data_IF_997397499398
#
_entry.id   IF_997397499398
#
_cell.length_a   1.000
_cell.length_b   1.000
_cell.length_c   1.000
_cell.angle_alpha   90.00
_cell.angle_beta   90.00
_cell.angle_gamma   90.00
#
_symmetry.space_group_name_H-M   'P 1'
#
loop_
_entity.id
_entity.type
_entity.pdbx_description
1 polymer ?
#
# COMPACT_ATOMS: atom_id res chain seq x y z
N UNK A 1 11.84 20.04 -8.33
CA UNK A 1 10.92 18.77 -8.46
C UNK A 1 11.20 18.75 -6.63
N UNK A 2 9.65 18.08 -6.59
CA UNK A 2 9.17 17.67 -5.03
C UNK A 2 10.13 16.74 -4.14
N UNK A 3 10.58 16.96 -3.73
CA UNK A 3 11.19 15.46 -2.62
C UNK A 3 9.82 14.93 -2.54
N UNK A 4 10.13 13.30 -2.50
CA UNK A 4 8.62 13.01 -2.08
C UNK A 4 8.81 12.45 -0.27
N UNK A 5 7.95 12.89 0.19
CA UNK A 5 8.09 13.05 1.54
C UNK A 5 6.69 12.15 2.67
N UNK A 6 7.12 12.41 3.89
CA UNK A 6 5.99 11.72 4.44
C UNK A 6 4.84 12.72 4.94
N UNK A 7 3.90 12.34 5.07
CA UNK A 7 2.37 13.04 5.31
C UNK A 7 2.76 13.67 6.60
N UNK A 8 2.13 14.94 6.76
CA UNK A 8 2.80 15.79 8.15
C UNK A 8 1.28 15.99 8.65
N UNK A 9 0.72 16.54 7.47
CA UNK A 9 -1.02 17.05 8.21
C UNK A 9 -1.81 15.94 8.55
N UNK A 10 -2.79 16.17 9.71
CA UNK A 10 -3.30 14.73 10.32
C UNK A 10 -4.57 14.83 9.34
N UNK A 11 -5.60 15.74 8.78
CA UNK A 11 -6.56 15.86 8.11
C UNK A 11 -6.46 15.08 6.98
N UNK A 12 -5.03 15.46 6.15
CA UNK A 12 -4.62 14.42 5.11
C UNK A 12 -4.69 12.74 5.39
N UNK A 13 -3.66 12.76 6.19
CA UNK A 13 -3.19 11.39 6.70
C UNK A 13 -4.54 10.51 7.21
N UNK A 14 -5.43 11.45 7.98
CA UNK A 14 -6.66 10.56 8.46
C UNK A 14 -7.45 10.83 7.34
N UNK A 15 -7.61 11.39 6.82
CA UNK A 15 -8.44 11.17 5.42
C UNK A 15 -8.19 9.69 4.56
N UNK A 16 -7.07 9.65 4.09
CA UNK A 16 -6.63 8.19 3.21
C UNK A 16 -6.70 7.02 4.32
N UNK A 17 -6.08 7.08 5.78
CA UNK A 17 -6.35 6.07 6.44
C UNK A 17 -7.93 5.66 6.73
N UNK A 18 -8.84 6.49 7.01
CA UNK A 18 -10.21 5.98 7.17
C UNK A 18 -10.48 4.81 5.93
N UNK A 19 -10.35 5.80 4.59
CA UNK A 19 -10.05 5.10 3.24
C UNK A 19 -9.54 3.52 3.10
N UNK A 20 -8.75 3.37 3.69
CA UNK A 20 -7.66 2.30 3.16
C UNK A 20 -8.53 1.05 4.48
N UNK A 21 -8.87 1.74 5.98
CA UNK A 21 -9.04 0.78 6.61
C UNK A 21 -10.92 0.11 6.42
N UNK A 22 -11.26 1.25 5.57
CA UNK A 22 -13.12 0.63 4.82
C UNK A 22 -12.57 -0.07 3.99
N UNK A 23 -11.34 0.43 2.78
CA UNK A 23 -10.83 -0.86 1.91
C UNK A 23 -11.05 -2.16 2.57
N UNK A 24 -9.90 -2.05 3.23
CA UNK A 24 -9.31 -3.36 4.42
C UNK A 24 -10.53 -4.32 5.17
N UNK A 25 -11.71 -3.40 5.52
CA UNK A 25 -13.10 -4.11 5.81
C UNK A 25 -13.30 -4.64 5.00
N UNK A 26 -13.81 -4.25 4.07
CA UNK A 26 -14.35 -4.56 2.70
C UNK A 26 -13.90 -5.77 1.77
N UNK A 27 -12.85 -5.64 1.95
CA UNK A 27 -11.81 -6.87 1.05
C UNK A 27 -12.23 -8.25 2.07
N UNK A 28 -12.40 -8.04 3.48
CA UNK A 28 -12.68 -9.19 3.93
C UNK A 28 -14.02 -10.16 3.74
N UNK A 29 -15.27 -9.03 3.00
CA UNK A 29 -16.21 -9.58 2.36
C UNK A 29 -16.38 -10.05 1.08
N UNK A 30 -15.37 -9.96 0.29
CA UNK A 30 -15.21 -10.27 -1.06
C UNK A 30 -14.58 -11.53 -1.16
N UNK A 31 -15.72 -12.21 -2.30
CA UNK A 31 -15.18 -13.58 -2.60
C UNK A 31 -13.91 -14.10 -2.48
N UNK A 32 -13.16 -15.21 -2.11
CA UNK A 32 -12.11 -15.34 -2.24
C UNK A 32 -11.29 -15.30 -3.64
N UNK A 33 -11.68 -16.18 -4.64
CA UNK A 33 -12.02 -15.72 -6.35
C UNK A 33 -12.02 -15.12 -6.84
N UNK A 34 -12.57 -14.04 -6.36
CA UNK A 34 -12.40 -12.72 -7.09
C UNK A 34 -10.98 -11.99 -6.61
N UNK A 35 -10.53 -12.20 -5.16
CA UNK A 35 -9.34 -11.31 -4.90
C UNK A 35 -8.04 -11.87 -5.67
N UNK A 36 -6.84 -10.92 -5.67
CA UNK A 36 -5.65 -11.43 -6.59
C UNK A 36 -4.66 -11.11 -5.07
N UNK A 37 -4.02 -12.79 -5.03
CA UNK A 37 -2.84 -12.81 -4.15
C UNK A 37 -1.53 -12.53 -4.50
N UNK A 38 -0.95 -12.31 -4.04
CA UNK A 38 0.62 -11.73 -3.79
C UNK A 38 1.57 -12.23 -3.11
N UNK A 39 2.81 -11.78 -2.64
CA UNK A 39 3.97 -11.82 -1.58
C UNK A 39 3.75 -10.45 -1.11
N UNK A 40 3.73 -9.75 0.14
CA UNK A 40 4.15 -8.90 0.10
C UNK A 40 5.42 -8.57 0.26
N UNK A 41 6.34 -9.04 0.31
CA UNK A 41 7.96 -9.10 -0.28
C UNK A 41 7.94 -8.15 -1.34
N UNK A 42 7.12 -8.71 -2.04
CA UNK A 42 7.32 -8.01 -3.08
C UNK A 42 6.72 -6.09 -3.47
N UNK A 43 6.33 -5.77 -2.51
CA UNK A 43 5.74 -3.80 -2.25
C UNK A 43 7.38 -3.01 -2.73
N UNK A 44 8.22 -3.34 -1.79
CA UNK A 44 9.78 -2.50 -2.35
C UNK A 44 10.24 -3.21 -3.69
N UNK A 45 10.06 -4.06 -4.36
CA UNK A 45 10.37 -4.22 -5.73
C UNK A 45 9.64 -3.23 -7.13
N UNK A 46 10.69 -3.65 -8.24
CA UNK A 46 10.58 -2.55 -9.16
C UNK A 46 9.27 -3.08 -9.70
N UNK A 47 9.22 -4.50 -9.46
CA UNK A 47 7.95 -4.95 -10.48
C UNK A 47 6.19 -5.30 -10.35
N UNK A 48 6.31 -4.55 -8.33
CA UNK A 48 5.31 -4.39 -8.00
C UNK A 48 5.05 -2.88 -8.01
N UNK A 49 5.78 -1.73 -8.19
CA UNK A 49 5.96 -0.38 -8.89
C UNK A 49 5.15 -0.36 -9.92
N UNK A 50 5.87 -1.10 -10.69
CA UNK A 50 5.75 -1.28 -12.13
C UNK A 50 4.30 -1.42 -12.74
N UNK A 51 3.15 -2.31 -11.53
CA UNK A 51 2.10 -2.73 -11.09
C UNK A 51 1.40 -1.68 -10.77
N UNK A 52 1.23 -0.84 -9.94
CA UNK A 52 0.81 -0.07 -9.65
C UNK A 52 0.90 1.51 -10.90
N UNK A 53 1.93 1.74 -11.34
CA UNK A 53 2.14 2.63 -12.29
C UNK A 53 1.05 2.14 -13.30
N UNK A 54 1.13 0.59 -13.93
CA UNK A 54 0.36 0.44 -15.10
C UNK A 54 -1.13 0.60 -14.73
N UNK A 55 -1.70 0.74 -13.31
CA UNK A 55 -3.21 0.44 -12.95
C UNK A 55 -3.21 2.03 -12.90
N UNK A 56 -2.30 2.74 -12.48
CA UNK A 56 -2.83 4.21 -13.03
C UNK A 56 -3.02 4.95 -14.01
N UNK A 57 -2.18 4.26 -15.01
CA UNK A 57 -2.09 4.44 -16.50
C UNK A 57 -3.31 4.16 -17.00
N UNK A 58 -3.95 2.93 -17.18
CA UNK A 58 -5.43 2.47 -17.43
C UNK A 58 -6.73 3.76 -16.61
N UNK A 59 -6.34 3.82 -15.50
CA UNK A 59 -7.17 4.47 -15.31
C UNK A 59 -6.82 6.11 -15.60
N UNK A 60 -6.02 6.58 -16.25
CA UNK A 60 -5.61 7.96 -16.51
C UNK A 60 -5.45 9.01 -15.35
N UNK A 61 -5.09 8.15 -14.12
CA UNK A 61 -4.34 8.73 -12.85
C UNK A 61 -2.99 8.63 -12.96
N UNK A 62 -2.09 9.16 -12.15
CA UNK A 62 -0.77 9.63 -12.20
C UNK A 62 -0.27 9.45 -10.18
N UNK A 63 -1.44 9.22 -9.58
CA UNK A 63 -0.78 9.36 -7.79
C UNK A 63 -1.84 8.38 -7.10
N UNK A 64 -0.60 8.01 -6.63
CA UNK A 64 -1.20 6.74 -5.48
C UNK A 64 -0.88 7.58 -4.24
N UNK A 65 -1.56 6.70 -3.08
CA UNK A 65 -0.84 7.02 -1.45
C UNK A 65 -0.04 5.66 -0.87
N UNK A 66 0.78 5.35 -0.26
CA UNK A 66 1.18 4.19 0.14
C UNK A 66 1.08 4.73 1.95
N UNK A 67 0.63 3.62 2.61
CA UNK A 67 -0.02 4.08 4.30
C UNK A 67 0.60 2.54 4.88
N UNK A 68 1.18 2.82 6.34
CA UNK A 68 1.31 1.77 6.96
C UNK A 68 -0.16 1.51 7.86
N UNK A 69 -0.19 0.53 8.17
CA UNK A 69 -1.69 0.73 8.86
C UNK A 69 -1.50 0.00 10.30
N UNK A 70 -0.82 -1.03 10.49
CA UNK A 70 0.15 -1.81 11.55
C UNK A 70 1.72 -1.73 11.73
N UNK A 71 2.62 -1.07 12.53
CA UNK A 71 2.04 -0.72 13.79
C UNK A 71 1.53 0.51 13.69
N UNK A 72 0.75 0.83 14.86
CA UNK A 72 0.01 1.98 14.79
C UNK A 72 0.60 3.31 14.58
N UNK A 73 -0.58 3.89 13.36
CA UNK A 73 0.35 5.43 13.10
C UNK A 73 0.58 6.49 13.90
N UNK A 74 -0.98 6.65 14.78
CA UNK A 74 -1.04 7.41 15.76
C UNK A 74 -0.19 7.62 17.36
N UNK A 75 -0.61 6.61 17.94
CA UNK A 75 0.47 5.91 19.36
C UNK A 75 1.23 5.80 19.48
N UNK A 76 1.89 4.83 18.04
CA UNK A 76 3.31 4.73 17.83
C UNK A 76 4.09 5.37 16.83
N UNK A 77 3.77 5.19 15.70
CA UNK A 77 4.83 6.13 14.75
C UNK A 77 4.58 7.45 14.84
N UNK A 78 3.61 8.40 14.62
CA UNK A 78 3.55 9.60 15.21
C UNK A 78 3.99 9.87 16.16
N UNK A 79 3.83 9.07 17.59
CA UNK A 79 4.08 9.91 19.03
C UNK A 79 6.11 9.61 18.52
N UNK A 80 6.46 8.68 18.02
CA UNK A 80 7.78 8.62 17.77
C UNK A 80 9.00 9.46 16.59
N UNK A 81 7.90 10.00 15.86
CA UNK A 81 8.26 9.96 14.71
C UNK A 81 8.21 11.97 13.95
N UNK A 82 6.83 12.45 15.14
CA UNK A 82 5.95 13.60 14.85
C UNK A 82 5.30 13.85 13.13
N UNK A 83 5.46 12.98 12.24
CA UNK A 83 4.87 12.44 11.09
C UNK A 83 3.82 11.48 10.95
N UNK A 84 3.16 10.85 9.92
CA UNK A 84 2.61 9.97 9.60
C UNK A 84 3.11 8.45 8.82
N UNK A 85 2.77 7.26 9.37
CA UNK A 85 3.62 6.27 8.35
C UNK A 85 3.01 6.22 6.95
N UNK A 86 3.13 7.08 6.31
CA UNK A 86 2.78 7.18 4.59
C UNK A 86 3.26 8.57 3.55
N UNK A 87 2.82 8.56 2.72
CA UNK A 87 3.56 9.20 1.56
C UNK A 87 2.39 8.89 0.17
N UNK A 88 1.87 10.04 -0.19
CA UNK A 88 1.39 10.60 -1.81
C UNK A 88 2.46 10.26 -3.11
N UNK A 89 2.50 9.59 -3.63
CA UNK A 89 3.51 9.26 -4.76
C UNK A 89 2.94 10.16 -6.44
N UNK A 90 3.20 10.99 -6.84
CA UNK A 90 2.93 11.85 -7.79
C UNK A 90 3.28 11.84 -9.25
N UNK A 91 3.32 12.18 -9.82
CA UNK A 91 3.69 12.04 -11.56
C UNK A 91 4.90 12.72 -11.78
N UNK A 92 5.86 13.82 -11.13
CA UNK A 92 7.32 13.93 -10.95
C UNK A 92 8.19 13.45 -9.93
N UNK A 93 7.47 12.40 -9.29
CA UNK A 93 8.28 11.59 -8.31
C UNK A 93 9.03 10.04 -9.18
N UNK A 94 9.86 9.98 -8.71
CA UNK A 94 10.92 8.89 -9.21
C UNK A 94 10.67 7.40 -8.96
N UNK A 95 10.66 6.32 -8.88
CA UNK A 95 10.99 4.92 -8.27
C UNK A 95 12.03 5.37 -7.78
N UNK A 96 13.20 5.43 -7.81
CA UNK A 96 14.55 5.85 -6.34
C UNK A 96 13.95 6.39 -5.64
N UNK A 97 12.83 7.52 -5.75
CA UNK A 97 12.50 8.50 -4.30
C UNK A 97 11.45 7.13 -3.67
N UNK A 98 10.95 6.82 -4.35
CA UNK A 98 10.04 5.74 -3.43
C UNK A 98 10.72 4.96 -2.90
N UNK A 99 11.50 4.20 -3.49
CA UNK A 99 12.57 3.26 -2.58
C UNK A 99 13.58 3.64 -1.64
N UNK A 100 13.81 5.23 -2.03
CA UNK A 100 14.43 5.69 -1.00
C UNK A 100 13.56 6.03 0.62
N UNK A 101 12.19 6.27 0.33
CA UNK A 101 11.62 6.84 1.37
C UNK A 101 10.84 5.64 2.11
N UNK A 102 10.66 4.76 1.18
CA UNK A 102 9.92 2.98 2.01
C UNK A 102 11.38 2.25 2.55
N UNK A 103 12.49 2.97 2.52
CA UNK A 103 13.73 2.25 2.99
C UNK A 103 14.92 3.48 3.87
N UNK A 104 13.81 4.66 4.66
CA UNK A 104 14.94 5.76 5.07
C UNK A 104 14.42 5.98 6.46
N UNK A 105 15.34 5.68 7.17
CA UNK A 105 15.36 6.17 9.10
C UNK A 105 13.77 7.18 9.30
N UNK A 106 13.16 6.73 9.53
CA UNK A 106 12.02 7.93 10.00
C UNK A 106 12.52 8.68 10.99
N UNK A 107 13.58 8.54 11.85
CA UNK A 107 14.06 9.59 13.01
C UNK A 107 14.85 8.77 13.77
N UNK A 108 16.08 8.15 14.11
CA UNK A 108 16.97 7.50 14.88
C UNK A 108 16.66 5.99 14.84
N UNK A 109 15.82 5.35 14.32
CA UNK A 109 15.39 4.41 14.36
C UNK A 109 15.28 3.37 12.64
N UNK A 110 16.49 3.19 12.26
CA UNK A 110 16.18 2.38 11.14
C UNK A 110 15.48 1.22 10.72
N UNK A 111 15.49 0.60 11.55
CA UNK A 111 14.53 -0.55 12.22
C UNK A 111 12.83 -0.23 11.59
N UNK A 112 12.40 1.27 12.10
CA UNK A 112 11.01 1.80 12.04
C UNK A 112 10.94 2.57 10.37
N UNK A 113 11.88 2.00 9.15
CA UNK A 113 11.83 1.92 7.99
C UNK A 113 10.39 1.78 7.56
N UNK A 114 9.52 2.19 7.11
CA UNK A 114 8.24 1.59 6.18
C UNK A 114 8.29 0.67 5.59
N UNK A 115 9.30 0.43 4.66
CA UNK A 115 9.43 -0.96 4.26
C UNK A 115 9.92 -2.06 4.78
N UNK A 116 10.57 -2.38 6.12
CA UNK A 116 11.06 -2.85 7.02
C UNK A 116 10.20 -2.95 8.67
N UNK A 117 9.33 -2.34 8.92
CA UNK A 117 8.28 -2.63 10.16
C UNK A 117 6.92 -1.82 9.83
N UNK A 118 6.40 -3.03 9.13
CA UNK A 118 5.05 -2.66 8.66
C UNK A 118 4.27 -4.49 8.85
N UNK A 119 3.27 -4.32 9.49
CA UNK A 119 2.30 -6.08 9.81
C UNK A 119 1.66 -5.39 8.63
N UNK A 120 0.30 -4.44 8.90
CA UNK A 120 -0.38 -4.09 8.08
C UNK A 120 0.20 -2.73 6.81
N UNK A 121 -0.28 -3.00 5.86
CA UNK A 121 0.06 -1.53 4.52
C UNK A 121 -0.96 -1.48 3.58
N UNK A 122 -1.30 -0.10 3.23
CA UNK A 122 -2.35 -0.45 1.89
C UNK A 122 -1.56 0.59 0.92
N UNK A 123 -2.12 0.20 -0.24
CA UNK A 123 -1.84 1.03 -1.44
C UNK A 123 -2.67 1.37 -2.50
N UNK A 124 -3.28 2.10 -2.56
CA UNK A 124 -4.58 2.75 -3.44
C UNK A 124 -4.27 3.85 -3.92
N UNK A 125 -4.86 4.26 -5.54
CA UNK A 125 -5.13 5.77 -5.97
C UNK A 125 -5.45 6.62 -5.43
N UNK A 126 -5.37 8.20 -5.25
CA UNK A 126 -5.53 8.85 -4.60
C UNK A 126 -6.45 9.70 -5.21
N UNK A 127 -7.37 8.96 -6.17
CA UNK A 127 -8.57 8.86 -6.50
C UNK A 127 -8.64 7.35 -7.56
N UNK A 128 -9.54 7.18 -6.86
CA UNK A 128 -10.06 5.78 -7.68
C UNK A 128 -10.13 4.26 -6.65
N UNK A 129 -10.30 3.19 -7.12
CA UNK A 129 -11.73 2.21 -6.62
C UNK A 129 -10.58 1.13 -6.52
N UNK A 130 -9.73 0.60 -6.35
CA UNK A 130 -8.56 -0.13 -5.97
C UNK A 130 -7.63 -0.19 -5.42
N UNK A 131 -7.65 -1.49 -4.08
CA UNK A 131 -6.69 -1.20 -3.06
C UNK A 131 -6.13 -2.37 -3.41
N UNK A 132 -4.48 -2.37 -3.20
CA UNK A 132 -3.68 -3.31 -2.94
C UNK A 132 -3.28 -3.15 -0.83
N UNK A 133 -4.02 -4.47 -0.57
CA UNK A 133 -3.22 -4.44 1.18
C UNK A 133 -2.61 -5.54 1.02
N UNK A 134 -1.62 -5.62 2.49
CA UNK A 134 -0.91 -6.74 2.74
C UNK A 134 -0.67 -7.05 4.21
N UNK A 135 -1.07 -7.97 4.97
CA UNK A 135 -0.18 -8.87 5.85
C UNK A 135 0.92 -9.66 5.98
N UNK A 136 1.74 -9.06 6.88
CA UNK A 136 3.03 -9.55 6.83
C UNK A 136 3.20 -11.03 8.17
N UNK A 137 1.94 -11.24 8.61
CA UNK A 137 1.66 -12.01 9.76
C UNK A 137 0.97 -13.14 9.19
N UNK A 138 0.59 -13.73 7.80
CA UNK A 138 0.36 -14.15 6.86
C UNK A 138 1.36 -13.98 5.78
N UNK A 139 2.15 -13.37 5.47
CA UNK A 139 3.16 -13.47 4.02
C UNK A 139 1.91 -13.35 2.77
N UNK A 140 0.90 -12.61 3.64
CA UNK A 140 -0.09 -12.64 2.00
C UNK A 140 -0.41 -10.99 1.82
N UNK A 141 -0.60 -10.90 0.51
CA UNK A 141 -0.99 -9.80 -0.42
C UNK A 141 -2.16 -9.90 -0.90
N UNK A 142 -3.36 -8.83 -0.92
CA UNK A 142 -4.60 -9.07 -1.71
C UNK A 142 -4.80 -7.78 -2.39
N UNK A 143 -4.85 -7.51 -3.87
CA UNK A 143 -5.36 -6.82 -4.42
C UNK A 143 -6.92 -7.45 -5.12
N UNK A 144 -7.54 -6.23 -4.78
CA UNK A 144 -8.72 -5.90 -5.18
C UNK A 144 -9.72 -4.59 -6.14
N UNK A 145 -10.08 -4.59 -7.21
CA UNK A 145 -10.89 -3.22 -7.78
C UNK A 145 -12.04 -3.97 -8.41
N UNK A 146 -12.26 -2.71 -9.62
CA UNK A 146 -13.57 -2.97 -11.24
C UNK A 146 -13.08 -4.41 -11.35
N UNK A 147 -13.76 -5.08 -12.20
CA UNK A 147 -13.48 -6.06 -13.19
C UNK A 147 -12.35 -6.03 -14.19
N UNK A 148 -11.90 -4.38 -14.77
CA UNK A 148 -11.31 -4.17 -15.82
C UNK A 148 -10.05 -4.03 -15.29
N UNK A 149 -9.75 -3.59 -13.70
CA UNK A 149 -8.66 -3.39 -12.86
C UNK A 149 -8.21 -4.45 -13.23
N UNK A 150 -9.10 -5.58 -12.76
CA UNK A 150 -8.63 -6.81 -12.00
C UNK A 150 -8.09 -7.95 -13.45
N UNK A 151 -8.55 -7.31 -14.57
CA UNK A 151 -8.25 -8.01 -15.77
C UNK A 151 -6.83 -7.21 -15.98
N UNK A 152 -6.69 -6.40 -16.06
CA UNK A 152 -5.14 -5.59 -15.99
C UNK A 152 -4.36 -6.23 -15.60
N UNK A 153 -4.44 -6.14 -14.03
CA UNK A 153 -3.74 -6.43 -12.94
C UNK A 153 -2.95 -8.05 -13.07
N UNK A 154 -4.00 -9.13 -13.56
CA UNK A 154 -3.63 -10.67 -13.85
C UNK A 154 -2.85 -10.34 -15.42
N UNK A 155 -2.83 -9.99 -16.53
CA UNK A 155 -2.36 -9.57 -17.70
C UNK A 155 -0.69 -9.59 -17.22
N UNK A 156 -0.46 -8.39 -16.05
CA UNK A 156 0.41 -7.50 -15.62
C UNK A 156 1.90 -8.76 -14.57
N UNK A 157 1.25 -9.22 -13.27
CA UNK A 157 1.83 -8.97 -12.06
C UNK A 157 1.86 -10.70 -12.47
N UNK A 158 2.32 -11.71 -11.80
CA UNK A 158 2.05 -13.08 -11.39
C UNK A 158 1.61 -13.21 -10.01
N UNK A 159 0.28 -13.03 -10.08
CA UNK A 159 -0.22 -13.35 -8.63
C UNK A 159 -0.43 -14.73 -8.48
N UNK A 160 -1.00 -15.49 -7.30
CA UNK A 160 -0.67 -16.74 -6.72
C UNK A 160 -2.38 -17.11 -6.76
N UNK A 161 -2.31 -18.47 -6.99
CA UNK A 161 -3.72 -18.88 -7.55
C UNK A 161 -4.80 -19.07 -5.89
N UNK A 162 -4.21 -19.15 -4.87
CA UNK A 162 -5.18 -18.58 -3.47
C UNK A 162 -3.82 -18.09 -2.60
N UNK A 163 -4.34 -18.19 -1.60
CA UNK A 163 -4.21 -17.77 -0.35
C UNK A 163 -3.70 -19.11 0.74
N UNK A 164 -2.86 -18.95 1.56
CA UNK A 164 -2.78 -20.28 2.60
C UNK A 164 -4.21 -20.48 3.41
N UNK A 165 -4.35 -21.95 3.87
CA UNK A 165 -5.33 -22.46 4.37
C UNK A 165 -5.65 -20.84 6.11
N UNK A 166 -6.92 -20.60 5.99
CA UNK A 166 -7.12 -20.56 7.30
C UNK A 166 -7.02 -18.92 7.39
N UNK A 167 -6.38 -17.93 5.60
CA UNK A 167 -5.76 -16.41 5.89
C UNK A 167 -7.59 -16.09 5.88
N UNK A 168 -6.83 -14.69 6.76
CA UNK A 168 -8.20 -13.91 7.17
C UNK A 168 -7.95 -12.49 6.47
N UNK A 169 -8.87 -11.45 5.77
CA UNK A 169 -8.54 -10.24 5.79
C UNK A 169 -8.53 -9.56 7.14
N UNK A 170 -7.86 -8.61 7.84
CA UNK A 170 -8.32 -7.55 8.83
C UNK A 170 -7.79 -6.66 9.56
N UNK A 171 -7.71 -6.05 10.30
CA UNK A 171 -6.56 -5.02 11.28
C UNK A 171 -6.49 -5.42 12.10
#
# INVERSE_FOLDING_TARGET
MSRLEYIHDLTEFTTFWQRAREGVLFLADVPREELLYFDPIDIPTQKFFDLIQELLAFQSKTEFVTLILNPDPFDYFHHHFGKYPGFVHRSENSDDEFFHLMMEDPGGSPADALGVNHQHYAIMPVEGDWIAFGDRSWDVGVLYGPADIMECARNFYPFFLGPPERFRIGL
#
